data_IF_869012727561
#
_entry.id   IF_869012727561
#
_cell.length_a   1.000
_cell.length_b   1.000
_cell.length_c   1.000
_cell.angle_alpha   90.00
_cell.angle_beta   90.00
_cell.angle_gamma   90.00
#
_symmetry.space_group_name_H-M   'P 1'
#
loop_
_entity.id
_entity.type
_entity.pdbx_description
1 polymer ?
#
# COMPACT_ATOMS: atom_id res chain seq x y z
N UNK A 1 7.77 -17.15 -25.56
CA UNK A 1 7.74 -15.61 -26.21
C UNK A 1 8.81 -14.98 -25.31
N UNK A 2 10.15 -15.21 -26.13
CA UNK A 2 10.84 -14.53 -25.69
C UNK A 2 11.39 -13.29 -26.03
N UNK A 3 10.46 -12.60 -26.26
CA UNK A 3 10.55 -10.99 -26.98
C UNK A 3 9.06 -10.02 -26.23
N UNK A 4 8.24 -10.77 -24.83
CA UNK A 4 7.56 -10.58 -24.98
C UNK A 4 7.81 -9.35 -23.68
N UNK A 5 7.58 -7.69 -23.93
CA UNK A 5 7.80 -6.50 -23.41
C UNK A 5 6.74 -6.06 -22.59
N UNK A 6 5.85 -6.58 -22.68
CA UNK A 6 4.32 -6.43 -21.76
C UNK A 6 3.32 -7.66 -21.77
N UNK A 7 2.89 -7.68 -20.21
CA UNK A 7 1.98 -8.46 -20.15
C UNK A 7 0.46 -7.64 -19.60
N UNK A 8 -0.26 -7.49 -19.71
CA UNK A 8 -1.62 -6.93 -18.86
C UNK A 8 -2.56 -8.13 -18.75
N UNK A 9 -2.71 -8.44 -17.88
CA UNK A 9 -4.06 -9.37 -17.15
C UNK A 9 -5.13 -8.80 -15.90
N UNK A 10 -5.30 -7.61 -16.67
CA UNK A 10 -5.80 -6.17 -15.88
C UNK A 10 -7.42 -6.49 -15.47
N UNK A 11 -7.60 -6.61 -13.92
CA UNK A 11 -9.07 -7.14 -14.22
C UNK A 11 -9.64 -8.18 -14.46
N UNK A 12 -8.66 -9.42 -14.30
CA UNK A 12 -9.19 -10.99 -14.75
C UNK A 12 -9.40 -11.33 -13.20
N UNK A 13 -11.01 -11.31 -12.86
CA UNK A 13 -10.75 -12.17 -11.36
C UNK A 13 -10.87 -13.60 -11.49
N UNK A 14 -10.69 -14.19 -12.58
CA UNK A 14 -10.29 -15.64 -12.76
C UNK A 14 -9.08 -16.67 -11.90
N UNK A 15 -8.23 -15.01 -12.18
CA UNK A 15 -6.68 -15.96 -11.72
C UNK A 15 -6.29 -15.50 -10.41
N UNK A 16 -6.03 -16.76 -9.85
CA UNK A 16 -5.88 -17.10 -8.20
C UNK A 16 -4.47 -16.84 -7.80
N UNK A 17 -3.98 -17.37 -9.21
CA UNK A 17 -2.06 -17.51 -8.96
C UNK A 17 -1.98 -17.31 -10.33
N UNK A 18 -0.42 -16.81 -10.22
CA UNK A 18 0.41 -17.11 -11.69
C UNK A 18 1.37 -17.76 -11.06
N UNK A 19 1.30 -18.62 -12.51
CA UNK A 19 2.03 -19.92 -12.93
C UNK A 19 3.87 -19.46 -12.82
N UNK A 20 5.04 -20.52 -12.39
CA UNK A 20 6.62 -20.25 -12.20
C UNK A 20 6.66 -20.29 -13.33
N UNK A 21 6.27 -20.61 -14.58
CA UNK A 21 6.47 -20.81 -15.94
C UNK A 21 6.67 -18.59 -16.23
N UNK A 22 6.11 -17.74 -15.65
CA UNK A 22 6.31 -16.04 -15.48
C UNK A 22 7.28 -15.85 -15.55
N UNK A 23 8.13 -16.75 -14.62
CA UNK A 23 9.95 -15.92 -14.66
C UNK A 23 10.62 -16.22 -16.21
N UNK A 24 10.15 -17.41 -17.15
CA UNK A 24 10.72 -17.57 -18.23
C UNK A 24 10.50 -16.16 -19.07
N UNK A 25 9.72 -15.20 -18.90
CA UNK A 25 9.57 -14.26 -19.85
C UNK A 25 10.95 -13.23 -19.66
N UNK A 26 11.69 -13.48 -19.99
CA UNK A 26 13.12 -12.73 -19.82
C UNK A 26 13.19 -11.56 -19.93
N UNK A 27 12.35 -10.98 -20.95
CA UNK A 27 12.43 -9.61 -22.02
C UNK A 27 11.54 -8.35 -21.04
N UNK A 28 10.15 -9.29 -20.36
CA UNK A 28 9.36 -8.13 -19.59
C UNK A 28 9.94 -7.23 -19.07
N UNK A 29 9.05 -6.08 -19.72
CA UNK A 29 9.45 -4.61 -18.90
C UNK A 29 8.11 -4.51 -17.77
N UNK A 30 6.71 -4.70 -18.32
CA UNK A 30 5.39 -4.54 -17.75
C UNK A 30 4.78 -5.72 -17.24
N UNK A 31 4.41 -5.91 -16.15
CA UNK A 31 3.65 -6.81 -15.86
C UNK A 31 2.39 -5.86 -14.66
N UNK A 32 1.35 -6.05 -15.49
CA UNK A 32 0.08 -5.41 -15.17
C UNK A 32 -1.14 -6.44 -14.68
N UNK A 33 -1.55 -7.07 -12.72
CA UNK A 33 -2.07 -7.23 -12.88
C UNK A 33 -3.28 -6.31 -11.78
N UNK A 34 -3.38 -5.29 -12.47
CA UNK A 34 -4.50 -4.33 -11.56
C UNK A 34 -5.46 -4.60 -11.45
N UNK A 35 -6.28 -4.98 -10.22
CA UNK A 35 -7.63 -5.22 -10.48
C UNK A 35 -8.02 -6.79 -10.45
N UNK A 36 -6.94 -7.62 -10.58
CA UNK A 36 -6.93 -9.41 -10.43
C UNK A 36 -7.91 -9.38 -8.66
N UNK A 37 -8.86 -8.74 -8.83
CA UNK A 37 -9.29 -8.89 -7.27
C UNK A 37 -9.15 -10.30 -6.87
N UNK A 38 -9.18 -11.63 -7.01
CA UNK A 38 -9.33 -12.96 -6.48
C UNK A 38 -7.79 -13.56 -6.42
N UNK A 39 -6.64 -12.40 -7.30
CA UNK A 39 -5.29 -13.45 -7.10
C UNK A 39 -4.94 -13.08 -5.68
N UNK A 40 -4.73 -14.28 -4.60
CA UNK A 40 -4.18 -14.36 -3.88
C UNK A 40 -2.51 -14.94 -3.89
N UNK A 41 -1.97 -15.34 -4.67
CA UNK A 41 0.07 -15.63 -4.73
C UNK A 41 0.38 -15.35 -6.16
N UNK A 42 1.41 -14.88 -5.70
CA UNK A 42 2.60 -14.24 -6.29
C UNK A 42 3.68 -15.72 -6.47
N UNK A 43 4.27 -15.93 -8.11
CA UNK A 43 5.29 -17.28 -7.57
C UNK A 43 6.49 -16.40 -7.23
N UNK A 44 7.78 -17.38 -6.37
CA UNK A 44 8.48 -17.10 -6.24
C UNK A 44 9.51 -16.62 -7.11
N UNK A 45 9.22 -17.19 -8.82
CA UNK A 45 9.97 -17.17 -9.74
C UNK A 45 9.52 -15.59 -10.54
N UNK A 46 9.15 -15.07 -9.77
CA UNK A 46 8.91 -13.36 -10.70
C UNK A 46 10.38 -12.61 -9.72
N UNK A 47 10.86 -12.86 -9.59
CA UNK A 47 12.01 -12.26 -9.51
C UNK A 47 13.45 -13.01 -10.71
N UNK A 48 12.85 -13.62 -10.98
CA UNK A 48 13.55 -14.04 -12.71
C UNK A 48 13.45 -12.95 -14.00
N UNK A 49 12.21 -12.09 -13.51
CA UNK A 49 12.02 -11.03 -14.50
C UNK A 49 12.81 -10.01 -14.06
N UNK A 50 14.21 -10.08 -14.63
CA UNK A 50 15.22 -9.07 -14.46
C UNK A 50 15.51 -7.59 -14.77
N UNK A 51 13.97 -7.94 -16.29
CA UNK A 51 13.98 -6.32 -16.74
C UNK A 51 12.62 -5.80 -16.78
N UNK A 52 12.09 -6.39 -15.93
CA UNK A 52 10.89 -5.67 -15.25
C UNK A 52 11.44 -4.34 -14.54
N UNK A 53 10.42 -3.21 -14.60
CA UNK A 53 10.55 -2.08 -14.78
C UNK A 53 9.47 -1.39 -13.94
N UNK A 54 8.11 -2.35 -14.21
CA UNK A 54 6.58 -1.72 -13.76
C UNK A 54 6.03 -2.83 -13.53
N UNK A 55 5.56 -2.89 -12.31
CA UNK A 55 4.76 -4.01 -11.69
C UNK A 55 3.68 -3.34 -10.64
N UNK A 56 2.25 -4.15 -11.65
CA UNK A 56 1.35 -3.33 -10.93
C UNK A 56 0.27 -4.31 -10.37
N UNK A 57 -0.11 -4.38 -9.17
CA UNK A 57 -0.65 -5.32 -8.36
C UNK A 57 -1.34 -4.92 -7.33
N UNK A 58 -2.39 -3.26 -7.50
CA UNK A 58 -3.05 -2.53 -7.47
C UNK A 58 -4.15 -3.64 -7.13
N UNK A 59 -5.37 -3.19 -6.31
CA UNK A 59 -6.48 -3.57 -6.16
C UNK A 59 -6.46 -5.59 -6.16
N UNK A 60 -5.28 -6.09 -5.73
CA UNK A 60 -5.65 -7.03 -5.59
C UNK A 60 -6.16 -8.18 -3.83
N UNK A 61 -7.09 -7.71 -4.06
CA UNK A 61 -7.67 -7.64 -2.53
C UNK A 61 -7.52 -9.14 -1.51
N UNK A 62 -7.36 -9.88 -2.69
CA UNK A 62 -7.18 -11.49 -1.63
C UNK A 62 -5.24 -11.92 -1.51
N UNK A 63 -4.16 -10.85 -2.42
CA UNK A 63 -3.08 -11.12 -1.94
C UNK A 63 -2.11 -10.47 -0.80
N UNK A 64 -2.42 -11.62 0.08
CA UNK A 64 -1.92 -11.69 1.47
C UNK A 64 -0.71 -10.96 1.62
N UNK A 65 0.67 -11.21 0.73
CA UNK A 65 1.63 -11.05 0.47
C UNK A 65 2.41 -10.98 -0.64
N UNK A 66 3.56 -10.53 -0.76
CA UNK A 66 4.72 -10.55 -1.88
C UNK A 66 5.67 -11.68 -1.41
N UNK A 67 6.12 -12.07 -2.24
CA UNK A 67 7.22 -12.65 -2.08
C UNK A 67 8.59 -12.25 -2.04
N UNK A 68 9.36 -12.60 -1.13
CA UNK A 68 10.59 -11.88 -1.11
C UNK A 68 11.57 -11.63 -2.19
N UNK A 69 11.36 -12.83 -3.14
CA UNK A 69 12.07 -12.37 -4.08
C UNK A 69 11.63 -11.67 -5.15
N UNK A 70 10.52 -10.45 -4.68
CA UNK A 70 10.63 -9.26 -5.18
C UNK A 70 11.77 -8.25 -5.34
N UNK A 71 12.65 -8.40 -4.10
CA UNK A 71 13.93 -7.75 -4.13
C UNK A 71 15.07 -7.73 -4.95
N UNK A 72 14.98 -8.95 -6.12
CA UNK A 72 15.72 -9.27 -6.97
C UNK A 72 15.62 -8.54 -8.33
N UNK A 73 14.22 -7.80 -8.39
CA UNK A 73 14.16 -7.13 -8.97
C UNK A 73 14.90 -5.40 -9.27
N UNK A 74 16.25 -5.85 -9.37
CA UNK A 74 17.07 -4.27 -9.65
C UNK A 74 16.71 -3.08 -10.81
N UNK A 75 15.93 -3.86 -11.29
CA UNK A 75 15.32 -2.76 -13.04
C UNK A 75 13.77 -1.71 -12.28
N UNK A 76 13.73 -2.46 -11.20
CA UNK A 76 12.19 -1.97 -10.84
C UNK A 76 11.55 -0.60 -10.61
N UNK A 77 11.17 -0.27 -11.41
CA UNK A 77 11.24 1.81 -11.07
C UNK A 77 9.96 2.21 -10.55
N UNK A 78 8.39 1.36 -11.18
CA UNK A 78 7.67 1.41 -10.45
C UNK A 78 7.01 0.15 -9.89
N UNK A 79 6.27 0.30 -8.41
CA UNK A 79 5.84 -0.63 -7.69
C UNK A 79 4.53 -0.47 -7.48
N UNK A 80 3.08 -1.10 -7.48
CA UNK A 80 2.12 -0.68 -7.28
C UNK A 80 1.30 -1.89 -6.16
N UNK A 81 0.30 -1.49 -5.41
CA UNK A 81 0.07 -2.10 -4.56
C UNK A 81 0.32 -3.23 -3.80
N UNK A 82 2.19 -2.72 -3.27
CA UNK A 82 2.71 -3.02 -1.84
C UNK A 82 1.79 -3.53 -0.48
N UNK A 83 1.27 -4.61 -0.17
CA UNK A 83 0.71 -4.84 0.93
C UNK A 83 1.27 -5.18 1.88
N UNK A 84 0.79 -4.36 3.16
CA UNK A 84 1.91 -4.28 4.23
C UNK A 84 0.69 -4.73 5.70
N UNK A 85 1.22 -5.52 6.22
CA UNK A 85 0.01 -6.29 6.93
C UNK A 85 0.81 -7.04 8.52
N UNK A 86 -0.26 -7.10 9.27
CA UNK A 86 0.45 -7.95 11.04
C UNK A 86 0.93 -9.35 10.30
N UNK A 87 0.49 -9.46 9.78
CA UNK A 87 0.76 -11.44 9.38
C UNK A 87 2.03 -11.70 8.52
N UNK A 88 3.12 -11.43 8.92
CA UNK A 88 4.61 -11.18 8.27
C UNK A 88 4.81 -12.91 7.78
N UNK A 89 4.40 -13.10 6.78
CA UNK A 89 5.07 -14.84 6.59
C UNK A 89 6.39 -14.71 6.61
N UNK A 90 7.53 -15.37 6.92
CA UNK A 90 9.10 -15.74 6.62
C UNK A 90 9.60 -14.85 5.00
N UNK A 91 8.38 -15.61 4.42
CA UNK A 91 8.69 -15.52 3.10
C UNK A 91 8.14 -14.62 2.30
N UNK A 92 7.59 -13.55 3.15
CA UNK A 92 7.17 -12.44 2.72
C UNK A 92 7.80 -11.19 2.61
N UNK A 93 7.92 -10.31 1.30
CA UNK A 93 9.03 -9.23 1.22
C UNK A 93 8.51 -8.01 1.88
N UNK A 94 9.59 -7.39 2.71
CA UNK A 94 9.26 -6.39 3.95
C UNK A 94 9.75 -5.19 2.82
N UNK A 95 9.15 -4.02 3.45
CA UNK A 95 9.45 -3.00 3.13
C UNK A 95 11.30 -2.61 2.73
N UNK A 96 11.93 -3.57 3.95
CA UNK A 96 12.96 -3.00 3.93
C UNK A 96 13.94 -3.98 2.70
N UNK A 97 13.10 -5.04 2.69
CA UNK A 97 13.63 -5.72 1.42
C UNK A 97 13.64 -4.90 0.42
N UNK A 98 12.81 -3.88 0.09
CA UNK A 98 12.45 -3.01 -1.10
C UNK A 98 13.44 -1.61 -1.34
N UNK A 99 13.66 -0.93 0.40
CA UNK A 99 15.23 0.22 0.03
C UNK A 99 16.22 -0.18 -0.87
N UNK A 100 16.46 -1.66 -0.86
CA UNK A 100 17.82 -1.61 -1.78
C UNK A 100 17.20 -1.97 -3.38
N UNK A 101 16.27 -1.57 -3.71
CA UNK A 101 16.01 -1.09 -5.04
C UNK A 101 16.04 0.33 -5.59
N UNK A 102 17.43 0.93 -5.88
CA UNK A 102 17.72 1.55 -5.95
C UNK A 102 17.28 2.68 -7.35
N UNK A 103 16.27 2.12 -8.25
CA UNK A 103 15.84 2.25 -9.46
C UNK A 103 14.28 2.81 -8.84
N UNK A 104 13.66 2.64 -8.16
CA UNK A 104 12.53 2.64 -7.52
C UNK A 104 12.01 4.03 -7.23
N UNK A 105 11.19 4.38 -8.00
CA UNK A 105 10.60 5.90 -7.77
C UNK A 105 9.20 6.02 -7.58
N UNK A 106 8.31 4.96 -7.97
CA UNK A 106 7.02 5.49 -7.36
C UNK A 106 6.41 3.90 -6.99
N UNK A 107 6.38 4.13 -5.58
CA UNK A 107 5.67 3.51 -4.23
C UNK A 107 4.37 3.29 -3.67
N UNK A 108 2.99 2.46 -4.69
CA UNK A 108 2.25 2.28 -3.95
C UNK A 108 1.92 1.12 -2.95
N UNK A 109 1.61 1.11 -1.28
CA UNK A 109 1.46 0.82 -0.26
C UNK A 109 -0.07 0.55 -0.11
N UNK A 110 -0.56 -0.40 -0.13
CA UNK A 110 -2.00 -0.86 1.28
C UNK A 110 -2.04 -1.53 2.33
N UNK A 111 -2.82 -1.06 3.33
CA UNK A 111 -2.39 -1.63 4.56
C UNK A 111 -3.77 -1.28 5.00
N UNK A 112 -3.74 -2.50 5.72
CA UNK A 112 -5.14 -2.90 6.64
C UNK A 112 -5.11 -2.05 8.53
N UNK A 113 -2.99 -1.71 8.04
CA UNK A 113 -3.14 -1.42 10.19
C UNK A 113 -3.23 0.27 10.04
N UNK A 114 -4.35 0.36 10.76
CA UNK A 114 -4.35 1.86 11.15
C UNK A 114 -3.44 2.81 11.70
N UNK A 115 -2.29 1.75 12.04
CA UNK A 115 -0.99 3.00 12.78
C UNK A 115 -0.31 2.61 11.53
N UNK A 116 -0.09 2.25 10.58
CA UNK A 116 1.17 2.42 9.60
C UNK A 116 0.87 3.69 9.45
N UNK A 117 1.88 4.27 9.20
CA UNK A 117 3.49 3.90 9.20
C UNK A 117 3.55 4.17 11.05
N UNK A 118 4.52 3.23 11.25
CA UNK A 118 5.39 3.50 12.35
C UNK A 118 6.71 3.76 12.32
N UNK A 119 7.35 4.51 13.22
CA UNK A 119 8.70 4.98 13.21
C UNK A 119 9.50 4.38 12.56
N UNK A 120 9.36 2.63 12.71
CA UNK A 120 10.14 1.51 12.02
C UNK A 120 10.11 1.75 10.80
N UNK A 121 8.78 1.96 10.16
CA UNK A 121 8.58 1.76 8.71
C UNK A 121 9.07 3.25 7.92
N UNK A 122 8.88 4.40 8.76
CA UNK A 122 9.19 5.84 8.49
C UNK A 122 10.56 5.46 8.25
N UNK A 123 11.54 5.14 9.10
CA UNK A 123 13.15 5.14 8.62
C UNK A 123 12.99 4.75 7.38
N UNK A 124 12.68 3.40 7.38
CA UNK A 124 12.74 2.55 6.33
C UNK A 124 12.32 3.67 4.61
N UNK A 125 11.03 3.96 4.81
CA UNK A 125 10.76 4.96 3.37
C UNK A 125 11.16 6.11 3.24
N UNK A 126 12.13 6.44 4.66
CA UNK A 126 13.43 7.58 4.47
C UNK A 126 14.64 6.86 3.80
N UNK A 127 14.70 5.95 3.84
CA UNK A 127 16.46 4.99 2.99
C UNK A 127 15.77 4.90 1.69
N UNK A 128 14.84 5.50 0.69
CA UNK A 128 14.42 5.16 -0.30
C UNK A 128 15.21 6.18 -1.21
N UNK A 129 16.40 6.08 -1.73
CA UNK A 129 17.30 7.24 -2.20
C UNK A 129 16.88 7.95 -3.79
N UNK A 130 15.94 7.43 -4.54
CA UNK A 130 15.28 7.52 -5.60
C UNK A 130 13.62 7.69 -5.71
N UNK A 131 13.07 8.19 -4.44
CA UNK A 131 11.04 7.78 -4.47
C UNK A 131 10.94 9.29 -4.14
N UNK A 132 10.18 8.96 -5.62
CA UNK A 132 9.51 10.47 -5.96
C UNK A 132 8.40 10.96 -5.55
N UNK A 133 7.48 9.34 -5.81
CA UNK A 133 5.88 9.18 -5.28
C UNK A 133 5.81 8.48 -4.50
N UNK A 134 4.99 8.38 -3.36
CA UNK A 134 4.73 7.77 -2.44
C UNK A 134 3.02 7.74 -2.60
N UNK A 135 2.31 6.79 -2.72
CA UNK A 135 0.84 6.06 -2.46
C UNK A 135 0.59 5.67 -1.12
N UNK A 136 0.25 5.70 -0.17
CA UNK A 136 -0.35 5.00 1.36
C UNK A 136 -1.58 5.09 0.90
N UNK A 137 -2.20 3.63 1.27
CA UNK A 137 -4.67 3.54 0.77
C UNK A 137 -4.30 3.07 2.53
N UNK A 138 -5.24 3.01 2.84
CA UNK A 138 -5.61 2.36 4.18
C UNK A 138 -6.76 0.96 3.65
N UNK A 139 -6.78 0.32 3.61
CA UNK A 139 -8.60 -0.40 3.44
C UNK A 139 -8.76 -1.18 4.60
N UNK A 140 -9.92 -0.60 5.21
CA UNK A 140 -10.60 -1.30 6.27
C UNK A 140 -11.20 -2.58 6.19
N UNK A 141 -11.01 -3.49 6.82
CA UNK A 141 -12.74 -4.74 6.92
C UNK A 141 -13.69 -3.47 7.85
N UNK A 142 -14.29 -2.58 6.97
CA UNK A 142 -14.95 -2.04 7.36
C UNK A 142 -16.60 -2.65 7.36
N UNK A 143 -16.47 -3.71 6.84
CA UNK A 143 -17.71 -4.77 6.62
C UNK A 143 -17.48 -5.93 7.59
N UNK A 144 -16.62 -6.46 8.40
CA UNK A 144 -16.39 -7.62 9.32
C UNK A 144 -16.90 -7.09 10.64
N UNK A 145 -17.90 -6.72 10.53
CA UNK A 145 -19.25 -6.59 12.07
C UNK A 145 -19.35 -7.86 12.47
N UNK A 146 -18.15 -8.77 12.63
CA UNK A 146 -18.64 -9.72 14.18
C UNK A 146 -18.85 -8.78 15.39
N UNK A 147 -20.52 -8.20 15.37
CA UNK A 147 -20.62 -8.07 17.01
C UNK A 147 -20.45 -9.22 17.90
N UNK A 148 -19.34 -9.35 18.68
CA UNK A 148 -19.05 -10.15 20.01
C UNK A 148 -20.38 -9.60 20.77
N UNK A 149 -21.37 -10.68 20.58
CA UNK A 149 -21.93 -10.74 21.85
C UNK A 149 -21.63 -11.30 23.09
N UNK A 150 -20.85 -10.60 24.11
CA UNK A 150 -20.49 -11.19 25.31
C UNK A 150 -19.91 -10.03 26.04
N UNK A 151 -21.01 -8.99 26.88
CA UNK A 151 -20.97 -8.63 28.15
C UNK A 151 -21.72 -8.20 28.82
N UNK A 152 -22.03 -9.32 29.80
CA UNK A 152 -22.60 -9.72 30.85
C UNK A 152 -23.17 -8.46 31.73
N UNK A 153 -24.97 -8.17 32.20
CA UNK A 153 -24.87 -7.57 32.83
C UNK A 153 -25.62 -7.80 33.82
N UNK A 154 -25.51 -8.04 35.09
CA UNK A 154 -26.30 -8.74 35.49
C UNK A 154 -27.55 -8.02 36.03
N UNK A 155 -29.06 -9.02 36.85
CA UNK A 155 -29.99 -9.02 37.58
C UNK A 155 -31.44 -8.16 37.20
N UNK A 156 -32.27 -8.96 36.78
CA UNK A 156 -33.81 -8.99 37.16
C UNK A 156 -34.04 -8.42 37.97
N UNK A 157 -35.80 -8.05 38.02
CA UNK A 157 -36.79 -9.32 37.93
C UNK A 157 -38.19 -8.42 36.82
N UNK A 158 -38.55 -9.61 36.73
CA UNK A 158 -40.21 -9.80 36.48
C UNK A 158 -41.18 -10.38 35.74
N UNK A 159 -41.43 -11.48 35.38
CA UNK A 159 -42.89 -12.10 35.25
C UNK A 159 -43.72 -12.59 34.22
N UNK A 160 -43.60 -14.03 34.23
CA UNK A 160 -45.22 -14.28 33.45
C UNK A 160 -45.75 -14.59 32.17
N UNK A 161 -45.56 -15.54 31.53
CA UNK A 161 -46.40 -16.65 31.51
C UNK A 161 -46.56 -17.66 30.38
N UNK A 162 -46.36 -18.86 30.83
CA UNK A 162 -47.33 -20.11 29.97
C UNK A 162 -47.03 -20.84 28.68
N UNK A 163 -47.13 -22.04 28.42
CA UNK A 163 -47.34 -23.43 29.02
C UNK A 163 -47.09 -24.48 27.73
N UNK A 164 -46.66 -25.79 28.48
CA UNK A 164 -46.70 -27.03 27.59
C UNK A 164 -45.64 -27.66 27.43
N UNK A 165 -44.57 -27.98 27.72
CA UNK A 165 -45.48 -30.03 27.86
C UNK A 165 -45.38 -30.60 26.60
N UNK A 166 -44.21 -32.25 26.18
CA UNK A 166 -44.40 -32.62 26.84
C UNK A 166 -42.67 -33.77 26.27
N UNK A 167 -42.96 -35.05 27.05
CA UNK A 167 -41.10 -35.54 27.24
C UNK A 167 -41.72 -36.75 26.08
N UNK A 168 -40.32 -37.00 25.53
CA UNK A 168 -39.98 -38.61 25.46
C UNK A 168 -40.27 -39.43 24.48
N UNK A 169 -39.02 -40.07 23.70
CA UNK A 169 -38.74 -41.24 24.01
C UNK A 169 -38.19 -41.79 23.01
N UNK A 170 -36.88 -42.64 23.11
CA UNK A 170 -36.18 -43.92 22.50
C UNK A 170 -35.67 -43.97 21.13
N UNK A 171 -34.66 -44.40 21.34
CA UNK A 171 -33.11 -44.98 20.25
C UNK A 171 -32.97 -46.17 20.65
N UNK A 172 -32.36 -47.22 19.91
CA UNK A 172 -31.64 -47.77 19.87
C UNK A 172 -30.39 -48.31 18.93
N UNK A 173 -29.57 -48.19 19.83
CA UNK A 173 -28.07 -49.17 19.48
C UNK A 173 -28.11 -50.21 18.27
N UNK A 174 -26.92 -50.98 17.75
CA UNK A 174 -25.34 -50.56 18.29
C UNK A 174 -25.14 -51.45 17.25
N UNK A 175 -23.50 -51.63 17.32
CA UNK A 175 -22.69 -52.23 17.06
C UNK A 175 -21.20 -51.97 15.88
N UNK A 176 -19.88 -52.47 16.21
CA UNK A 176 -19.05 -53.12 17.06
C UNK A 176 -17.78 -52.91 16.52
N UNK A 177 -16.52 -52.35 17.36
CA UNK A 177 -15.16 -52.47 17.36
C UNK A 177 -14.35 -54.07 17.64
N UNK A 178 -13.56 -54.01 16.99
CA UNK A 178 -12.16 -54.44 17.86
C UNK A 178 -11.03 -53.84 17.85
N UNK A 179 -9.96 -53.18 18.50
CA UNK A 179 -8.53 -52.86 18.35
C UNK A 179 -7.84 -54.31 18.61
N UNK A 180 -6.64 -54.53 18.25
CA UNK A 180 -5.55 -54.83 19.08
C UNK A 180 -4.10 -54.53 18.97
N UNK A 181 -3.25 -54.58 20.16
CA UNK A 181 -2.50 -54.08 20.94
C UNK A 181 -1.38 -55.04 21.05
N UNK A 182 -0.05 -54.73 20.65
CA UNK A 182 0.54 -55.91 21.55
C UNK A 182 2.55 -54.88 21.53
N UNK A 183 2.83 -54.36 22.30
CA UNK A 183 4.34 -54.21 23.00
C UNK A 183 5.18 -55.39 23.11
N UNK A 184 6.43 -55.30 23.13
CA UNK A 184 7.83 -55.63 23.74
C UNK A 184 8.95 -55.50 23.16
N UNK A 185 10.17 -54.39 22.89
CA UNK A 185 11.33 -54.17 24.13
C UNK A 185 12.37 -55.14 23.59
N UNK A 186 13.46 -54.66 23.65
CA UNK A 186 14.96 -55.03 23.42
C UNK A 186 15.67 -55.84 23.28
N UNK A 187 16.95 -55.43 22.15
CA UNK A 187 18.20 -55.47 22.98
C UNK A 187 19.48 -54.98 22.58
N UNK A 188 20.19 -54.24 23.30
CA UNK A 188 21.59 -53.23 22.80
C UNK A 188 22.57 -54.34 21.85
N UNK A 189 23.52 -53.88 21.82
CA UNK A 189 24.89 -52.83 22.42
C UNK A 189 26.29 -52.92 21.19
N UNK A 190 26.58 -51.55 21.00
CA UNK A 190 28.58 -52.04 21.01
C UNK A 190 28.48 -50.20 20.90
N UNK A 191 29.43 -49.32 21.96
CA UNK A 191 29.94 -48.73 21.90
C UNK A 191 31.86 -49.20 22.48
N UNK A 192 32.56 -49.11 21.78
CA UNK A 192 33.36 -47.82 23.18
C UNK A 192 34.02 -46.84 21.72
N UNK A 193 34.64 -45.49 21.98
CA UNK A 193 34.87 -44.56 23.01
C UNK A 193 35.40 -43.38 22.76
N UNK A 194 34.95 -42.05 23.13
CA UNK A 194 34.95 -40.88 23.40
C UNK A 194 36.36 -40.14 23.01
N UNK A 195 36.32 -38.74 22.82
CA UNK A 195 36.25 -37.88 23.47
C UNK A 195 36.37 -36.67 23.17
N UNK A 196 35.71 -35.33 24.43
CA UNK A 196 35.70 -34.24 24.38
C UNK A 196 35.48 -32.98 23.05
N UNK A 197 34.23 -32.72 23.39
CA UNK A 197 34.07 -30.41 23.29
C UNK A 197 33.55 -29.85 22.30
N UNK A 198 32.39 -29.24 22.40
CA UNK A 198 32.22 -28.03 22.14
C UNK A 198 31.60 -27.91 20.76
N UNK A 199 30.12 -27.43 20.84
CA UNK A 199 29.31 -26.31 20.36
C UNK A 199 29.73 -26.14 19.02
N UNK A 200 28.74 -26.44 17.76
CA UNK A 200 28.61 -26.26 16.57
C UNK A 200 27.25 -25.82 16.17
N UNK A 201 26.86 -24.26 17.04
CA UNK A 201 25.69 -23.80 16.28
C UNK A 201 25.70 -23.69 15.01
N UNK A 202 24.83 -23.37 14.07
CA UNK A 202 24.04 -23.13 12.59
C UNK A 202 24.71 -21.86 12.60
N UNK A 203 25.19 -22.05 11.26
CA UNK A 203 25.78 -20.87 10.22
C UNK A 203 24.55 -20.54 8.94
N UNK A 204 23.74 -19.42 10.27
CA UNK A 204 23.13 -18.26 9.20
C UNK A 204 24.02 -17.23 8.50
N UNK A 205 23.70 -17.38 7.48
CA UNK A 205 25.10 -16.57 6.55
C UNK A 205 23.54 -15.24 6.79
N UNK A 206 24.01 -14.15 7.19
CA UNK A 206 23.93 -13.11 8.06
C UNK A 206 24.69 -11.78 6.94
N UNK A 207 23.80 -12.02 5.92
CA UNK A 207 24.55 -10.34 5.02
C UNK A 207 24.93 -8.89 5.75
N UNK A 208 25.97 -8.90 6.05
CA UNK A 208 26.56 -7.63 6.99
C UNK A 208 26.85 -6.86 5.42
N UNK A 209 25.97 -5.91 4.93
CA UNK A 209 26.40 -5.20 4.30
C UNK A 209 27.36 -4.09 4.55
N UNK A 210 28.80 -4.07 4.50
CA UNK A 210 29.36 -3.08 4.83
C UNK A 210 29.73 -2.11 4.09
N UNK A 211 29.37 -0.83 4.78
CA UNK A 211 29.79 0.22 3.86
C UNK A 211 31.04 0.64 3.98
N UNK A 212 31.42 0.03 2.38
CA UNK A 212 33.25 0.45 2.53
C UNK A 212 32.68 2.10 2.08
N UNK A 213 33.78 3.57 2.90
CA UNK A 213 33.95 4.55 3.00
C UNK A 213 35.18 4.48 1.57
N UNK A 214 34.72 5.80 0.69
CA UNK A 214 36.16 6.27 -0.08
C UNK A 214 36.05 6.19 -1.38
N UNK A 215 35.79 6.82 -2.59
CA UNK A 215 36.48 7.62 -3.65
C UNK A 215 35.27 8.66 -3.80
N UNK A 216 35.63 9.86 -3.61
CA UNK A 216 34.96 11.21 -4.27
C UNK A 216 35.08 11.16 -5.50
N UNK A 217 33.50 11.39 -6.31
CA UNK A 217 33.49 12.12 -7.14
C UNK A 217 32.96 12.87 -6.81
N UNK A 218 33.18 14.69 -7.22
CA UNK A 218 32.32 15.53 -6.96
C UNK A 218 31.07 15.48 -7.49
N UNK A 219 29.99 15.57 -6.53
CA UNK A 219 28.80 15.31 -7.12
C UNK A 219 27.97 16.62 -6.36
N UNK A 220 27.79 17.35 -7.50
CA UNK A 220 27.23 19.07 -7.19
C UNK A 220 26.22 18.89 -5.90
N UNK A 221 26.44 19.35 -5.11
CA UNK A 221 25.63 19.83 -3.71
C UNK A 221 24.47 20.55 -4.43
N UNK A 222 22.90 19.49 -4.92
CA UNK A 222 21.95 19.74 -6.13
C UNK A 222 21.04 19.43 -5.58
N UNK A 223 21.14 17.84 -5.89
CA UNK A 223 20.20 16.70 -5.96
C UNK A 223 20.05 15.95 -4.97
N UNK A 224 19.52 16.27 -3.68
CA UNK A 224 18.81 15.10 -2.80
C UNK A 224 17.22 15.25 -3.52
N UNK A 225 17.18 14.10 -4.25
CA UNK A 225 16.23 13.50 -4.98
C UNK A 225 15.20 13.18 -3.94
N UNK A 226 14.47 13.83 -3.31
CA UNK A 226 13.02 14.46 -2.24
C UNK A 226 11.75 13.36 -2.77
N UNK A 227 11.24 13.23 -1.77
CA UNK A 227 9.65 12.72 -2.41
C UNK A 227 8.93 14.23 -2.97
N UNK A 228 8.34 13.64 -3.99
CA UNK A 228 7.76 15.12 -4.72
C UNK A 228 6.43 14.77 -4.62
N UNK A 229 5.82 13.69 -4.86
CA UNK A 229 4.30 13.45 -4.38
C UNK A 229 4.29 12.81 -2.89
N UNK A 230 3.33 13.33 -2.81
CA UNK A 230 2.25 12.16 -1.22
C UNK A 230 0.93 12.28 -1.93
N UNK A 231 0.52 10.70 -1.76
CA UNK A 231 -0.97 10.40 -1.71
C UNK A 231 -1.34 9.69 -0.90
N UNK A 232 -2.42 10.16 -0.24
CA UNK A 232 -2.97 9.56 1.37
C UNK A 232 -4.34 9.73 0.80
N UNK A 233 -4.60 7.77 0.80
CA UNK A 233 -6.14 7.36 0.39
C UNK A 233 -6.89 7.10 1.84
N UNK A 234 -8.03 7.39 2.20
CA UNK A 234 -8.68 6.57 3.20
C UNK A 234 -8.09 7.09 4.52
N UNK A 235 -7.02 8.14 4.53
CA UNK A 235 -6.24 8.11 5.84
C UNK A 235 -7.44 8.19 7.26
N UNK A 236 -6.95 6.87 8.30
CA UNK A 236 -7.92 6.82 9.54
C UNK A 236 -8.37 7.73 10.47
N UNK A 237 -6.50 8.68 10.69
CA UNK A 237 -7.34 9.52 11.70
C UNK A 237 -7.63 10.68 11.75
N UNK A 238 -8.39 11.08 12.27
CA UNK A 238 -8.88 12.38 12.60
C UNK A 238 -8.10 13.80 12.53
N UNK A 239 -6.72 13.97 12.71
CA UNK A 239 -5.97 14.87 12.49
C UNK A 239 -5.18 14.70 12.06
N UNK A 240 -3.93 15.41 11.10
CA UNK A 240 -2.85 15.02 10.25
C UNK A 240 -1.99 14.30 11.15
N UNK A 241 -0.83 13.55 10.83
CA UNK A 241 -0.27 13.11 11.90
C UNK A 241 0.98 12.97 11.47
N UNK A 242 1.31 13.36 12.65
CA UNK A 242 3.09 13.93 13.63
C UNK A 242 4.03 13.67 12.17
N UNK A 243 3.92 12.34 12.01
CA UNK A 243 5.41 12.52 10.44
C UNK A 243 5.01 13.46 9.41
N UNK A 244 4.25 13.56 8.97
CA UNK A 244 3.54 14.54 7.75
C UNK A 244 4.28 15.68 8.18
N UNK A 245 4.16 16.24 8.86
CA UNK A 245 4.59 17.48 9.77
C UNK A 245 5.52 18.12 10.33
N UNK A 246 6.16 16.81 11.26
CA UNK A 246 7.61 16.85 11.65
C UNK A 246 8.81 16.89 10.86
N UNK A 247 8.28 16.37 9.20
CA UNK A 247 9.11 16.63 8.04
C UNK A 247 9.52 14.78 7.92
N UNK A 248 9.66 13.91 8.31
CA UNK A 248 10.04 12.59 7.99
C UNK A 248 9.00 12.13 6.78
N UNK A 249 8.37 12.61 6.53
CA UNK A 249 7.61 12.02 5.11
C UNK A 249 7.50 13.20 3.96
N UNK A 250 7.75 14.79 4.19
CA UNK A 250 7.54 16.24 3.11
C UNK A 250 7.44 15.96 2.14
N UNK A 251 6.53 16.04 1.39
CA UNK A 251 6.40 15.83 -0.43
C UNK A 251 6.96 18.02 -0.71
N UNK A 252 7.35 17.82 -2.15
CA UNK A 252 7.93 19.06 -1.87
C UNK A 252 7.36 19.50 -3.40
N UNK A 253 5.97 18.76 -4.01
CA UNK A 253 5.83 19.65 -4.81
C UNK A 253 3.83 19.40 -4.72
N UNK A 254 3.32 17.91 -4.36
CA UNK A 254 2.24 17.94 -4.35
C UNK A 254 1.59 16.76 -3.63
N UNK A 255 0.64 17.27 -2.49
CA UNK A 255 0.01 16.70 -1.87
C UNK A 255 -0.97 15.84 -2.05
N UNK A 256 -2.05 15.21 -1.93
CA UNK A 256 -3.10 14.61 -2.24
C UNK A 256 -3.71 13.59 -1.57
N UNK A 257 -5.20 14.24 -0.93
CA UNK A 257 -5.86 13.22 0.24
C UNK A 257 -7.27 12.99 -0.36
N UNK A 258 -7.60 11.95 0.14
CA UNK A 258 -9.09 11.52 -0.31
C UNK A 258 -9.43 10.39 0.18
N UNK A 259 -10.46 11.01 0.88
CA UNK A 259 -11.10 9.69 1.99
C UNK A 259 -11.27 9.71 3.14
N UNK A 260 -11.24 8.66 3.96
CA UNK A 260 -11.17 8.67 5.50
C UNK A 260 -12.18 9.89 6.24
N UNK A 261 -11.31 10.21 7.17
CA UNK A 261 -12.02 10.93 8.27
C UNK A 261 -11.35 12.23 8.94
N UNK A 262 -10.53 13.00 7.99
CA UNK A 262 -9.66 13.37 8.29
C UNK A 262 -10.64 15.07 8.71
N UNK A 263 -10.35 15.79 9.81
CA UNK A 263 -10.42 17.15 10.29
C UNK A 263 -10.14 17.95 10.17
N UNK A 264 -8.84 17.89 10.36
CA UNK A 264 -8.00 19.20 10.48
C UNK A 264 -6.82 19.27 10.05
N UNK A 265 -5.95 19.48 8.95
CA UNK A 265 -4.75 20.04 8.64
C UNK A 265 -4.01 20.94 8.74
N UNK A 266 -4.33 22.02 9.50
CA UNK A 266 -3.92 23.19 9.66
C UNK A 266 -3.10 23.93 10.93
N UNK A 267 -3.60 22.95 12.18
CA UNK A 267 -3.38 23.58 13.41
C UNK A 267 -3.25 22.06 14.46
N UNK A 268 -2.21 21.82 15.01
CA UNK A 268 -2.38 20.99 16.06
C UNK A 268 -1.03 21.49 17.22
N UNK A 269 -1.97 20.91 18.59
CA UNK A 269 -1.10 21.82 19.56
C UNK A 269 -0.76 23.40 19.36
N UNK A 270 -2.01 24.16 18.67
CA UNK A 270 -1.24 25.63 18.60
C UNK A 270 -0.67 26.12 18.28
N UNK A 271 -0.12 25.21 17.07
CA UNK A 271 0.92 25.28 15.80
C UNK A 271 0.26 25.35 14.62
N UNK A 272 0.89 26.52 14.25
CA UNK A 272 0.09 26.63 12.55
C UNK A 272 1.40 25.77 12.17
N UNK A 273 1.03 24.47 10.91
CA UNK A 273 1.62 24.14 10.01
C UNK A 273 1.70 24.55 8.97
N UNK A 274 2.93 24.61 8.63
CA UNK A 274 3.70 25.60 7.15
C UNK A 274 3.75 24.25 6.05
N UNK A 275 3.17 23.83 4.89
CA UNK A 275 3.55 23.50 3.72
C UNK A 275 4.51 24.05 2.36
N UNK A 276 5.52 23.16 2.23
CA UNK A 276 6.28 23.78 1.08
C UNK A 276 5.41 22.75 -0.22
N UNK A 277 3.96 23.06 -0.71
CA UNK A 277 3.55 22.54 -1.56
C UNK A 277 2.88 23.25 -2.52
N UNK A 278 3.18 22.92 -4.17
CA UNK A 278 2.96 23.88 -4.83
C UNK A 278 1.21 23.19 -5.21
N UNK A 279 0.90 22.09 -5.42
CA UNK A 279 -0.47 21.33 -5.57
C UNK A 279 -0.92 20.66 -4.65
N UNK A 280 -2.16 21.28 -4.28
CA UNK A 280 -3.30 20.26 -2.93
C UNK A 280 -4.23 19.99 -3.79
N UNK A 281 -4.26 18.71 -3.59
CA UNK A 281 -5.91 17.55 -3.99
C UNK A 281 -6.54 17.29 -2.84
N UNK A 282 -7.75 17.96 -2.39
CA UNK A 282 -8.30 17.60 -1.85
C UNK A 282 -10.32 16.64 -1.79
N UNK A 283 -9.96 15.44 -1.79
CA UNK A 283 -11.29 14.71 -2.38
C UNK A 283 -11.86 14.09 -1.36
N UNK A 284 -12.82 13.69 -1.96
CA UNK A 284 -14.21 13.16 -1.19
C UNK A 284 -13.95 13.51 0.65
N UNK A 285 -13.51 14.63 1.44
CA UNK A 285 -13.24 14.57 2.77
C UNK A 285 -14.20 15.08 3.25
N UNK A 286 -15.33 14.91 3.63
CA UNK A 286 -16.62 14.89 4.33
C UNK A 286 -16.55 15.70 5.91
N UNK A 287 -15.45 15.13 6.56
CA UNK A 287 -15.12 15.88 7.88
C UNK A 287 -14.24 17.38 7.65
N UNK A 288 -13.63 17.23 6.69
CA UNK A 288 -12.19 18.23 6.91
C UNK A 288 -12.84 19.64 6.79
N UNK A 289 -12.57 20.42 7.70
CA UNK A 289 -13.17 21.85 8.39
C UNK A 289 -11.91 22.56 8.16
N UNK A 290 -11.89 23.63 7.38
CA UNK A 290 -10.27 24.53 7.17
C UNK A 290 -11.13 25.80 6.48
N UNK A 291 -10.63 27.20 7.10
CA UNK A 291 -10.55 28.84 6.32
C UNK A 291 -10.34 28.90 4.92
N UNK A 292 -10.65 29.46 4.49
CA UNK A 292 -9.49 29.53 2.64
C UNK A 292 -8.18 30.74 3.40
N UNK A 293 -8.52 31.58 4.42
CA UNK A 293 -7.30 32.51 4.77
C UNK A 293 -6.40 31.51 6.09
N UNK A 294 -7.05 30.52 6.61
CA UNK A 294 -5.76 29.08 7.15
C UNK A 294 -5.09 28.35 6.15
N UNK A 295 -5.93 28.27 5.32
CA UNK A 295 -5.55 27.03 4.34
C UNK A 295 -4.61 27.92 3.64
N UNK A 296 -4.50 29.06 3.17
CA UNK A 296 -3.31 29.88 2.72
C UNK A 296 -2.31 29.93 3.25
N UNK A 297 -2.32 30.81 4.65
CA UNK A 297 -1.26 30.75 5.70
C UNK A 297 -0.57 29.44 5.70
N UNK A 298 -1.26 28.34 6.06
CA UNK A 298 -0.60 26.99 6.17
C UNK A 298 -0.25 26.27 4.81
N UNK A 299 -0.50 26.77 3.65
CA UNK A 299 0.37 26.46 1.81
C UNK A 299 0.71 27.61 1.39
N UNK A 300 1.71 28.31 1.86
CA UNK A 300 1.99 30.02 1.65
C UNK A 300 2.61 30.24 -0.01
N UNK A 301 2.69 28.44 -0.61
CA UNK A 301 3.16 28.61 -1.88
C UNK A 301 2.03 27.91 -3.06
N UNK A 302 1.15 27.93 -2.75
CA UNK A 302 0.28 27.36 -3.45
C UNK A 302 -0.22 27.85 -4.74
N UNK A 303 0.11 27.12 -5.88
CA UNK A 303 -0.50 27.52 -6.77
C UNK A 303 -1.89 26.77 -8.17
N UNK A 304 -1.94 25.83 -7.23
CA UNK A 304 -3.47 24.87 -7.65
C UNK A 304 -4.02 24.35 -6.22
N UNK A 305 -5.23 24.60 -5.96
CA UNK A 305 -6.28 23.34 -5.65
C UNK A 305 -7.13 23.02 -6.20
N UNK A 306 -7.67 21.79 -6.02
CA UNK A 306 -8.67 21.01 -6.19
C UNK A 306 -9.49 20.32 -5.25
N UNK A 307 -10.80 20.78 -5.20
CA UNK A 307 -11.60 20.42 -3.86
C UNK A 307 -12.95 19.48 -4.34
N UNK A 308 -12.81 18.06 -4.24
CA UNK A 308 -14.08 17.48 -4.68
C UNK A 308 -14.80 17.01 -3.63
N UNK A 309 -15.58 17.62 -3.68
CA UNK A 309 -17.21 16.43 -2.73
C UNK A 309 -16.02 16.78 -0.89
N UNK A 310 -15.72 18.19 -0.94
CA UNK A 310 -15.16 18.52 0.59
C UNK A 310 -16.42 19.54 1.16
N UNK A 311 -17.63 18.97 1.59
CA UNK A 311 -18.99 20.28 2.15
C UNK A 311 -18.50 21.29 3.49
N UNK A 312 -17.96 20.67 3.70
CA UNK A 312 -17.10 21.57 5.09
C UNK A 312 -16.37 22.46 4.82
N UNK A 313 -15.44 22.49 3.86
CA UNK A 313 -14.68 23.73 2.81
C UNK A 313 -15.43 24.76 2.05
N UNK A 314 -16.41 25.69 2.78
CA UNK A 314 -16.79 26.58 2.69
C UNK A 314 -16.03 27.93 2.10
N UNK A 315 -16.32 28.60 1.16
CA UNK A 315 -16.10 29.88 1.07
C UNK A 315 -14.67 29.81 0.52
N UNK A 316 -14.03 28.70 -0.36
CA UNK A 316 -12.98 28.50 -1.68
C UNK A 316 -13.51 29.30 -2.76
N UNK A 317 -12.42 30.01 -2.95
CA UNK A 317 -12.81 31.01 -4.40
C UNK A 317 -12.27 29.84 -5.71
N UNK A 318 -13.16 28.67 -5.33
CA UNK A 318 -12.88 27.77 -6.83
C UNK A 318 -13.85 27.76 -7.70
N UNK A 319 -13.35 27.32 -8.85
CA UNK A 319 -14.57 27.61 -9.93
C UNK A 319 -15.20 26.76 -10.10
N UNK A 320 -16.63 26.26 -10.85
CA UNK A 320 -17.50 24.97 -10.83
C UNK A 320 -17.23 23.96 -10.52
N UNK A 321 -16.10 23.61 -11.18
CA UNK A 321 -15.38 22.35 -11.21
C UNK A 321 -14.28 21.85 -9.92
N UNK A 322 -14.95 22.73 -8.81
CA UNK A 322 -14.04 22.71 -7.54
C UNK A 322 -12.31 22.94 -7.34
N UNK A 323 -12.05 23.66 -8.62
CA UNK A 323 -10.55 24.01 -8.80
C UNK A 323 -10.67 25.73 -8.53
N UNK A 324 -9.25 25.77 -7.93
CA UNK A 324 -8.51 27.57 -7.70
C UNK A 324 -6.48 27.50 -7.96
N UNK A 325 -6.48 28.52 -8.74
CA UNK A 325 -5.57 28.87 -9.67
C UNK A 325 -5.07 30.40 -8.97
N UNK A 326 -3.95 30.08 -8.77
CA UNK A 326 -3.21 31.66 -8.53
C UNK A 326 -2.85 32.99 -9.19
N UNK A 327 -3.75 33.79 -9.29
CA UNK A 327 -3.79 35.02 -10.47
C UNK A 327 -2.74 34.84 -11.39
N UNK A 328 -1.62 34.79 -11.41
CA UNK A 328 -0.40 34.59 -11.71
C UNK A 328 -0.60 33.08 -13.31
N UNK A 329 -1.10 31.87 -12.46
CA UNK A 329 -1.51 30.94 -13.57
C UNK A 329 -3.47 31.01 -13.87
N UNK A 330 -3.91 31.89 -13.79
CA UNK A 330 -4.88 31.97 -13.83
C UNK A 330 -4.97 33.11 -15.52
N UNK A 331 -4.03 34.05 -15.44
CA UNK A 331 -3.74 34.91 -16.56
C UNK A 331 -3.26 33.91 -18.05
N UNK A 332 -2.21 32.99 -17.08
CA UNK A 332 -1.50 31.99 -18.60
C UNK A 332 -2.86 30.91 -19.12
N UNK A 333 -3.87 30.58 -17.91
CA UNK A 333 -4.64 29.93 -18.48
C UNK A 333 -5.72 30.47 -19.57
N UNK A 334 -6.23 31.49 -19.18
CA UNK A 334 -6.96 32.41 -20.07
C UNK A 334 -6.06 32.56 -21.47
N UNK A 335 -4.76 33.07 -21.68
CA UNK A 335 -3.85 33.05 -22.60
C UNK A 335 -3.84 31.46 -23.79
N UNK A 336 -3.88 30.41 -23.05
CA UNK A 336 -3.36 29.67 -23.77
C UNK A 336 -4.69 28.94 -23.91
N UNK A 337 -6.20 29.34 -23.44
CA UNK A 337 -7.46 28.86 -24.31
C UNK A 337 -7.57 29.67 -25.33
N UNK A 338 -7.52 30.99 -25.10
CA UNK A 338 -7.76 31.36 -26.58
C UNK A 338 -7.17 31.29 -27.77
N UNK A 339 -5.77 30.20 -27.93
CA UNK A 339 -5.05 29.46 -28.30
C UNK A 339 -5.38 27.65 -29.13
N UNK A 340 -6.40 27.55 -28.02
CA UNK A 340 -6.84 26.03 -28.41
C UNK A 340 -6.31 25.13 -27.72
N UNK A 341 -4.81 25.55 -26.43
CA UNK A 341 -4.51 24.62 -26.41
C UNK A 341 -4.64 24.01 -24.85
N UNK A 342 -4.34 22.40 -24.86
CA UNK A 342 -5.06 21.44 -23.74
C UNK A 342 -4.36 22.02 -22.26
N UNK A 343 -4.30 21.84 -21.30
CA UNK A 343 -4.01 22.17 -19.72
C UNK A 343 -3.25 20.31 -19.43
N UNK A 344 -3.52 19.97 -20.51
CA UNK A 344 -3.15 18.22 -20.66
C UNK A 344 -1.64 18.09 -19.33
N UNK A 345 -0.69 18.48 -18.49
CA UNK A 345 0.15 19.35 -17.87
C UNK A 345 -0.31 18.95 -16.55
N UNK A 346 -1.92 19.07 -16.21
CA UNK A 346 -2.04 18.98 -14.72
C UNK A 346 -2.54 17.39 -14.94
N UNK A 347 -3.45 17.07 -15.64
CA UNK A 347 -4.33 16.41 -15.80
C UNK A 347 -3.18 14.99 -15.94
N UNK A 348 -1.93 14.76 -16.22
CA UNK A 348 -1.25 13.60 -16.11
C UNK A 348 -0.39 13.00 -14.94
N UNK A 349 -1.79 13.23 -13.95
CA UNK A 349 -1.64 11.48 -12.71
C UNK A 349 -2.27 10.25 -13.03
N UNK A 350 -0.76 9.62 -13.34
CA UNK A 350 -0.81 8.17 -13.95
C UNK A 350 -2.26 7.24 -14.70
N UNK A 351 -2.24 7.17 -15.72
CA UNK A 351 -2.84 6.88 -16.58
C UNK A 351 -2.08 6.13 -17.99
N UNK A 352 -1.56 5.30 -18.16
CA UNK A 352 -0.55 4.48 -19.52
C UNK A 352 -2.33 3.99 -19.85
N UNK A 353 -2.61 3.16 -20.64
CA UNK A 353 -2.26 3.96 -22.54
C UNK A 353 -3.91 4.33 -23.28
N UNK A 354 -3.77 4.37 -24.33
CA UNK A 354 -4.99 5.10 -25.05
C UNK A 354 -5.81 3.88 -25.64
N UNK A 355 -7.35 4.85 -25.47
CA UNK A 355 -8.29 3.79 -26.87
C UNK A 355 -7.86 4.09 -27.76
N UNK A 356 -7.99 2.91 -28.11
CA UNK A 356 -7.75 1.98 -29.62
C UNK A 356 -9.04 2.51 -30.57
N UNK A 357 -9.61 3.39 -31.31
CA UNK A 357 -10.66 3.41 -31.65
C UNK A 357 -10.14 2.81 -33.51
N UNK A 358 -11.08 1.63 -33.36
CA UNK A 358 -10.87 0.70 -34.93
C UNK A 358 -12.01 1.52 -35.41
N UNK A 359 -11.79 2.18 -36.53
CA UNK A 359 -13.04 2.79 -37.36
C UNK A 359 -12.56 1.54 -38.65
N UNK A 360 -13.56 1.52 -38.69
CA UNK A 360 -14.30 0.23 -39.74
C UNK A 360 -14.69 1.41 -40.69
N UNK A 361 -14.04 1.84 -41.76
CA UNK A 361 -14.01 2.14 -43.09
C UNK A 361 -14.58 0.87 -44.08
N UNK A 362 -16.09 0.87 -44.30
CA UNK A 362 -16.45 0.37 -45.30
C UNK A 362 -16.44 1.30 -46.38
N UNK A 363 -15.70 0.03 -47.35
CA UNK A 363 -16.03 0.72 -49.05
C UNK A 363 -16.28 -0.65 -49.53
#
# INVERSE_FOLDING_TARGET
MKHLQLLSLQGISRITELPDSIGKLASLKILDLNACHNLALLPKNIGALKKLTHLDISQCYLLDHIPKELSSLTQLQVLKGLVVGDLISSDSCSLEDLAGLLKLRKLSIYTGNVKFPTDKELNVLQDFENLEKLTIEWGGKWFSGKQNKNSKQPNSPANLSNAGGVKMVDKPNSTKAPQDNISTQLNETHQPAQTASAVGRKLSKKFSFMRSSTQTSSLNAGDTRSLQKLELHCFPGTAAPTWLIEGKLKPQKSLYISGGHLQTLSIIQDKRIVWNVKILCLKFLSELKMDWGDLQKSFPELIYLEKVRCPKLTFFPCDEHGVWLNGKMEAKRMEESGLGLSWSFLKRSDTIYPITVSSSTSK
#
